data_IF_852606331336
#
_entry.id   IF_852606331336
#
_cell.length_a   1.000
_cell.length_b   1.000
_cell.length_c   1.000
_cell.angle_alpha   90.00
_cell.angle_beta   90.00
_cell.angle_gamma   90.00
#
_symmetry.space_group_name_H-M   'P 1'
#
loop_
_entity.id
_entity.type
_entity.pdbx_description
1 polymer ?
#
# COMPACT_ATOMS: atom_id res chain seq x y z
N UNK A 1 -17.78 -12.88 3.85
CA UNK A 1 -17.41 -13.11 2.91
C UNK A 1 -15.91 -14.10 3.38
N UNK A 2 -16.07 -15.72 2.96
CA UNK A 2 -15.46 -16.66 3.19
C UNK A 2 -13.57 -16.17 2.72
N UNK A 3 -12.64 -16.73 3.57
CA UNK A 3 -11.18 -16.30 3.33
C UNK A 3 -11.34 -17.07 1.63
N UNK A 4 -10.47 -16.05 1.01
CA UNK A 4 -10.62 -16.53 -0.64
C UNK A 4 -9.09 -17.56 -0.57
N UNK A 5 -9.20 -19.11 -1.41
CA UNK A 5 -8.56 -19.71 -1.14
C UNK A 5 -6.95 -19.57 -1.69
N UNK A 6 -7.56 -18.40 -2.37
CA UNK A 6 -6.18 -18.43 -2.87
C UNK A 6 -5.79 -16.65 -2.54
N UNK A 7 -5.46 -16.10 -1.75
CA UNK A 7 -5.05 -14.80 -1.48
C UNK A 7 -4.31 -14.03 -2.65
N UNK A 8 -5.14 -12.50 -3.27
CA UNK A 8 -4.33 -12.26 -4.44
C UNK A 8 -3.28 -11.01 -3.75
N UNK A 9 -2.46 -10.71 -4.27
CA UNK A 9 -1.73 -9.13 -4.65
C UNK A 9 -1.63 -8.71 -5.41
N UNK A 10 -2.54 -7.26 -5.42
CA UNK A 10 -2.39 -6.35 -6.55
C UNK A 10 -1.38 -5.35 -6.16
N UNK A 11 -0.31 -5.36 -7.19
CA UNK A 11 0.77 -4.38 -7.43
C UNK A 11 0.60 -2.73 -8.23
N UNK A 12 0.17 -1.57 -7.70
CA UNK A 12 0.14 -0.49 -8.36
C UNK A 12 1.13 0.01 -8.34
N UNK A 13 1.84 0.32 -9.83
CA UNK A 13 3.06 0.56 -9.67
C UNK A 13 3.07 1.64 -10.90
N UNK A 14 4.23 2.84 -10.49
CA UNK A 14 3.95 3.43 -11.99
C UNK A 14 4.76 4.87 -10.48
N UNK A 15 5.30 5.96 -11.61
CA UNK A 15 5.57 7.35 -11.17
C UNK A 15 4.48 7.77 -10.28
N UNK A 16 5.09 8.91 -9.69
CA UNK A 16 3.96 9.85 -8.92
C UNK A 16 3.20 10.77 -10.47
N UNK A 17 1.99 10.75 -10.01
CA UNK A 17 1.09 11.51 -11.25
C UNK A 17 0.66 10.87 -11.91
N UNK A 18 1.23 8.98 -12.14
CA UNK A 18 0.65 8.05 -12.97
C UNK A 18 -0.87 7.74 -13.05
N UNK A 19 -1.38 8.18 -11.64
CA UNK A 19 -3.50 8.18 -11.85
C UNK A 19 -3.12 6.67 -10.87
N UNK A 20 -2.19 6.30 -9.97
CA UNK A 20 -2.81 4.91 -9.27
C UNK A 20 -3.55 5.11 -7.96
N UNK A 21 -3.59 5.61 -7.43
CA UNK A 21 -4.53 6.29 -6.78
C UNK A 21 -6.10 6.25 -6.83
N UNK A 22 -6.05 7.10 -8.15
CA UNK A 22 -7.25 6.83 -9.16
C UNK A 22 -7.71 6.21 -9.39
N UNK A 23 -6.96 4.75 -9.88
CA UNK A 23 -7.24 3.38 -10.49
C UNK A 23 -7.57 2.78 -9.04
N UNK A 24 -7.12 2.74 -8.20
CA UNK A 24 -7.65 2.10 -6.45
C UNK A 24 -9.12 2.24 -6.52
N UNK A 25 -8.96 3.63 -6.73
CA UNK A 25 -10.48 4.44 -6.07
C UNK A 25 -11.74 3.68 -7.21
N UNK A 26 -11.43 3.53 -8.48
CA UNK A 26 -12.61 2.82 -9.65
C UNK A 26 -12.25 1.60 -9.66
N UNK A 27 -11.44 0.83 -9.45
CA UNK A 27 -11.22 -0.64 -10.14
C UNK A 27 -11.96 -1.54 -8.64
N UNK A 28 -12.25 -1.08 -7.40
CA UNK A 28 -12.72 -1.83 -6.60
C UNK A 28 -12.10 -3.15 -6.11
N UNK A 29 -10.95 -3.05 -6.34
CA UNK A 29 -9.96 -4.01 -5.46
C UNK A 29 -10.46 -4.64 -4.14
N UNK A 30 -10.33 -5.72 -4.39
CA UNK A 30 -10.34 -6.44 -2.77
C UNK A 30 -8.98 -6.42 -1.54
N UNK A 31 -9.64 -6.53 -0.44
CA UNK A 31 -8.16 -6.61 0.23
C UNK A 31 -7.91 -5.28 1.29
N UNK A 32 -6.37 -5.48 1.89
CA UNK A 32 -6.09 -4.38 2.42
C UNK A 32 -5.31 -3.36 1.67
N UNK A 33 -5.41 -2.00 1.67
CA UNK A 33 -4.84 -1.23 1.17
C UNK A 33 -3.04 -0.91 1.50
N UNK A 34 -2.04 -0.82 1.45
CA UNK A 34 -1.28 -0.54 1.46
C UNK A 34 -0.16 0.50 0.97
N UNK A 35 0.21 1.73 1.28
CA UNK A 35 0.37 3.00 0.77
C UNK A 35 1.57 3.71 1.51
N UNK A 36 2.60 3.65 1.43
CA UNK A 36 3.72 4.31 2.67
C UNK A 36 3.06 5.86 2.31
N UNK A 37 2.93 6.75 1.17
CA UNK A 37 2.70 7.88 1.75
C UNK A 37 1.17 8.48 2.38
N UNK A 38 -0.12 7.48 2.70
CA UNK A 38 -0.52 7.43 3.31
C UNK A 38 -0.54 7.23 5.06
N UNK A 39 0.81 6.41 5.03
CA UNK A 39 1.23 6.04 6.54
C UNK A 39 2.06 7.03 6.32
N UNK A 40 2.55 7.77 5.80
CA UNK A 40 3.34 9.12 6.16
C UNK A 40 2.56 10.01 6.78
N UNK A 41 1.69 10.27 5.76
CA UNK A 41 0.63 11.48 6.60
C UNK A 41 -0.61 10.98 7.95
N UNK A 42 -0.63 9.80 7.76
CA UNK A 42 -1.14 9.34 9.58
C UNK A 42 0.42 9.56 10.79
N UNK A 43 1.44 9.67 10.33
CA UNK A 43 2.56 9.67 11.04
C UNK A 43 2.98 11.29 11.79
N UNK A 44 2.68 11.81 10.56
CA UNK A 44 2.60 13.26 10.84
C UNK A 44 2.16 14.25 9.48
N UNK A 45 0.73 14.20 10.14
CA UNK A 45 0.03 15.57 8.75
C UNK A 45 0.89 16.42 8.83
N UNK A 46 1.45 17.19 9.38
CA UNK A 46 2.45 18.34 9.27
C UNK A 46 3.67 17.96 8.05
N UNK A 47 4.40 17.41 8.51
CA UNK A 47 5.36 16.62 7.78
C UNK A 47 6.08 15.43 7.37
N UNK A 48 4.84 15.01 6.39
CA UNK A 48 5.17 13.87 6.32
C UNK A 48 5.97 13.22 5.25
N UNK A 49 7.13 14.22 4.54
CA UNK A 49 7.84 13.69 4.19
C UNK A 49 9.22 13.77 4.92
N UNK A 50 9.11 13.74 6.48
CA UNK A 50 9.81 13.59 7.34
C UNK A 50 9.94 12.14 7.87
N UNK A 51 8.75 11.46 7.40
CA UNK A 51 8.06 10.24 7.87
C UNK A 51 8.58 9.47 6.65
N UNK A 52 9.28 9.60 5.51
CA UNK A 52 9.08 8.56 4.64
C UNK A 52 9.81 7.61 4.84
N UNK A 53 11.28 7.46 5.34
CA UNK A 53 11.69 6.16 5.73
C UNK A 53 11.01 5.28 6.63
N UNK A 54 10.30 5.99 7.73
CA UNK A 54 9.21 5.21 9.01
C UNK A 54 8.19 4.49 8.16
N UNK A 55 7.89 4.92 6.93
CA UNK A 55 6.47 4.95 6.77
C UNK A 55 6.67 3.77 5.69
N UNK A 56 7.91 3.50 5.13
CA UNK A 56 7.69 2.80 4.06
C UNK A 56 8.35 1.24 5.01
N UNK A 57 9.24 1.24 6.22
CA UNK A 57 9.22 0.58 6.76
C UNK A 57 7.96 0.12 7.50
N UNK A 58 7.27 0.60 8.15
CA UNK A 58 5.61 0.01 8.56
C UNK A 58 5.11 -0.33 7.22
N UNK A 59 5.31 0.39 5.74
CA UNK A 59 4.62 -1.09 4.66
C UNK A 59 5.09 -2.16 4.74
N UNK A 60 6.21 -2.15 4.91
CA UNK A 60 6.65 -3.74 4.66
C UNK A 60 6.36 -4.65 5.85
N UNK A 61 5.48 -4.02 7.06
CA UNK A 61 5.26 -5.04 7.66
C UNK A 61 4.18 -4.64 8.22
N UNK A 62 3.18 -4.26 7.26
CA UNK A 62 1.68 -4.24 7.00
C UNK A 62 1.29 -5.18 6.03
N UNK A 63 2.20 -5.20 4.66
CA UNK A 63 2.54 -6.72 3.75
C UNK A 63 2.90 -7.97 5.02
N UNK A 64 4.01 -7.63 5.25
CA UNK A 64 4.11 -9.15 6.09
C UNK A 64 3.04 -9.33 6.99
N UNK A 65 2.20 -8.63 7.54
CA UNK A 65 1.02 -9.49 8.58
C UNK A 65 0.61 -9.33 7.53
N UNK A 66 0.02 -8.95 6.45
CA UNK A 66 -1.48 -9.30 5.49
C UNK A 66 -1.06 -11.04 4.77
N UNK A 67 0.48 -11.16 4.80
CA UNK A 67 0.46 -12.46 3.99
C UNK A 67 0.85 -13.20 4.88
N UNK A 68 0.61 -12.94 6.44
CA UNK A 68 0.85 -14.09 7.52
C UNK A 68 -0.79 -14.00 7.44
N UNK A 69 -1.26 -12.97 7.47
CA UNK A 69 -3.34 -13.24 7.76
C UNK A 69 -3.67 -14.44 6.12
N UNK A 70 -2.94 -14.35 5.27
CA UNK A 70 -4.31 -15.01 3.86
C UNK A 70 -5.11 -13.93 4.17
N UNK A 71 -4.71 -12.76 4.12
CA UNK A 71 -5.61 -11.75 3.37
C UNK A 71 -5.62 -11.63 1.63
N UNK A 72 -5.94 -10.67 1.19
CA UNK A 72 -6.00 -9.90 -0.13
C UNK A 72 -5.33 -8.64 -0.16
N UNK A 73 -4.44 -8.12 -0.68
CA UNK A 73 -3.66 -6.93 -0.25
C UNK A 73 -3.48 -5.98 -1.85
N UNK A 74 -3.52 -4.89 -2.00
CA UNK A 74 -3.18 -3.89 -2.42
C UNK A 74 -2.69 -3.04 -2.10
N UNK A 75 -1.06 -3.07 -2.98
CA UNK A 75 0.37 -2.41 -2.75
C UNK A 75 0.05 -1.35 -3.63
N UNK A 76 0.27 -0.06 -3.46
CA UNK A 76 0.30 1.20 -3.73
C UNK A 76 1.91 1.90 -4.21
N UNK A 77 3.06 1.66 -5.08
CA UNK A 77 4.39 1.77 -5.21
C UNK A 77 4.87 2.59 -6.39
N UNK A 78 5.47 3.46 -6.23
CA UNK A 78 6.48 4.15 -7.01
C UNK A 78 7.88 2.83 -7.80
N UNK A 79 7.80 2.27 -6.91
CA UNK A 79 9.26 1.30 -7.66
C UNK A 79 10.37 1.50 -7.75
N UNK A 80 10.52 2.86 -7.49
CA UNK A 80 11.69 3.58 -7.28
C UNK A 80 12.73 3.37 -6.20
N UNK A 81 14.03 2.88 -6.74
CA UNK A 81 15.03 2.73 -5.94
C UNK A 81 16.00 3.86 -5.96
N UNK A 82 16.09 4.48 -4.37
CA UNK A 82 17.43 5.32 -4.41
C UNK A 82 18.84 4.99 -4.61
#
# INVERSE_FOLDING_TARGET
MLPNDRPELVVLAGPNGAGKSSLYKIARFSGVFINADEIARRLDPENPQQKSMAAGRQAIRRLDEAFLAGVDIVYETTLSSH
#
